data_IF_472550510408
#
_entry.id   IF_472550510408
#
_cell.length_a   1.000
_cell.length_b   1.000
_cell.length_c   1.000
_cell.angle_alpha   90.00
_cell.angle_beta   90.00
_cell.angle_gamma   90.00
#
_symmetry.space_group_name_H-M   'P 1'
#
loop_
_entity.id
_entity.type
_entity.pdbx_description
1 polymer ?
#
# COMPACT_ATOMS: atom_id res chain seq x y z
N UNK A 1 -20.72 7.75 0.90
CA UNK A 1 -20.37 7.86 -0.77
C UNK A 1 -19.98 6.74 -1.16
N UNK A 2 -20.65 6.27 -1.79
CA UNK A 2 -20.03 4.72 -2.50
C UNK A 2 -19.16 4.61 -3.37
N UNK A 3 -18.38 3.43 -3.50
CA UNK A 3 -17.21 2.93 -3.69
C UNK A 3 -17.53 2.17 -4.25
N UNK A 4 -17.36 2.40 -6.23
CA UNK A 4 -17.59 0.89 -6.97
C UNK A 4 -16.29 0.11 -7.14
N UNK A 5 -15.25 0.93 -7.15
CA UNK A 5 -13.93 0.26 -7.29
C UNK A 5 -12.72 0.54 -6.19
N UNK A 6 -11.90 0.09 -6.46
CA UNK A 6 -10.60 0.83 -5.42
C UNK A 6 -9.26 0.82 -6.60
N UNK A 7 -9.27 2.20 -7.27
CA UNK A 7 -8.13 1.92 -8.25
C UNK A 7 -6.98 2.60 -7.96
N UNK A 8 -7.26 3.92 -6.91
CA UNK A 8 -6.08 4.88 -6.42
C UNK A 8 -6.64 5.65 -5.31
N UNK A 9 -5.12 6.04 -4.47
CA UNK A 9 -5.57 6.67 -3.53
C UNK A 9 -6.41 7.97 -3.06
N UNK A 10 -6.60 8.89 -4.19
CA UNK A 10 -7.33 9.79 -4.59
C UNK A 10 -8.60 10.03 -4.02
N UNK A 11 -9.63 8.69 -3.87
CA UNK A 11 -10.88 8.60 -4.27
C UNK A 11 -11.36 7.94 -2.57
N UNK A 12 -10.28 8.33 -1.61
CA UNK A 12 -10.34 7.48 0.19
C UNK A 12 -10.78 9.16 0.67
N UNK A 13 -11.98 9.25 1.18
CA UNK A 13 -12.27 10.61 1.90
C UNK A 13 -11.52 10.47 3.37
N UNK A 14 -11.90 11.41 4.08
CA UNK A 14 -11.30 11.08 5.51
C UNK A 14 -12.52 10.27 6.22
N UNK A 15 -13.75 10.74 5.82
CA UNK A 15 -14.61 9.98 6.69
C UNK A 15 -14.74 7.95 5.87
N UNK A 16 -14.82 7.72 4.60
CA UNK A 16 -14.69 6.81 4.47
C UNK A 16 -13.25 5.85 4.64
N UNK A 17 -12.44 6.69 4.92
CA UNK A 17 -10.97 6.19 5.74
C UNK A 17 -11.24 6.04 7.19
N UNK A 18 -12.00 6.64 7.96
CA UNK A 18 -12.53 6.34 9.47
C UNK A 18 -13.17 5.22 9.36
N UNK A 19 -14.32 5.16 8.41
CA UNK A 19 -15.24 3.68 8.11
C UNK A 19 -14.49 2.61 7.99
N UNK A 20 -13.62 2.65 7.12
CA UNK A 20 -12.63 1.36 6.54
C UNK A 20 -11.89 1.30 7.85
N UNK A 21 -11.16 2.13 8.89
CA UNK A 21 -10.61 1.83 9.67
C UNK A 21 -11.09 1.13 11.31
N UNK A 22 -12.88 1.48 11.46
CA UNK A 22 -13.83 0.83 11.94
C UNK A 22 -14.07 -0.34 11.65
N UNK A 23 -14.34 -0.42 10.47
CA UNK A 23 -14.80 -2.18 9.77
C UNK A 23 -13.07 -2.44 10.01
N UNK A 24 -12.10 -2.18 9.73
CA UNK A 24 -10.56 -3.19 10.02
C UNK A 24 -10.25 -3.17 11.84
N UNK A 25 -10.95 -2.85 12.65
CA UNK A 25 -11.15 -3.12 14.14
C UNK A 25 -12.52 -4.26 14.61
N UNK A 26 -13.14 -4.22 13.64
CA UNK A 26 -14.24 -5.38 13.40
C UNK A 26 -13.29 -6.59 12.93
N UNK A 27 -13.10 -6.60 11.78
CA UNK A 27 -12.21 -7.72 11.39
C UNK A 27 -10.79 -7.64 11.95
N UNK A 28 -10.57 -7.56 13.01
CA UNK A 28 -9.75 -7.48 13.81
C UNK A 28 -9.91 -8.82 15.20
N UNK A 29 -10.74 -9.00 15.46
CA UNK A 29 -11.97 -9.57 16.51
C UNK A 29 -12.34 -10.72 15.47
N UNK A 30 -12.95 -10.80 14.76
CA UNK A 30 -13.37 -11.53 13.71
C UNK A 30 -12.37 -13.02 14.04
N UNK A 31 -11.25 -12.18 13.09
CA UNK A 31 -10.08 -13.23 12.57
C UNK A 31 -9.27 -13.90 14.10
N UNK A 32 -9.66 -13.48 15.16
CA UNK A 32 -9.27 -13.93 16.36
C UNK A 32 -10.29 -15.12 16.93
N UNK A 33 -11.46 -15.09 16.17
CA UNK A 33 -12.15 -15.66 16.43
C UNK A 33 -12.36 -16.59 15.37
N UNK A 34 -11.54 -17.02 13.90
CA UNK A 34 -11.72 -17.97 13.02
C UNK A 34 -12.02 -17.56 12.14
N UNK A 35 -12.63 -16.49 11.70
CA UNK A 35 -13.47 -15.60 10.44
C UNK A 35 -14.87 -15.84 10.62
N UNK A 36 -16.04 -16.06 9.47
CA UNK A 36 -16.44 -15.44 9.52
C UNK A 36 -17.48 -16.46 7.94
N UNK A 37 -18.89 -17.02 8.21
CA UNK A 37 -19.06 -17.49 6.99
C UNK A 37 -20.01 -16.78 6.50
N UNK A 38 -19.95 -15.24 6.51
CA UNK A 38 -21.42 -14.73 5.98
C UNK A 38 -21.49 -14.11 4.52
N UNK A 39 -20.07 -14.31 3.77
CA UNK A 39 -19.61 -13.93 2.45
C UNK A 39 -19.32 -15.37 1.93
N UNK A 40 -19.75 -16.49 2.25
CA UNK A 40 -19.56 -17.48 1.75
C UNK A 40 -20.31 -17.68 0.68
N UNK A 41 -20.93 -16.89 -0.22
CA UNK A 41 -21.40 -17.21 -1.63
C UNK A 41 -20.67 -16.19 -2.55
N UNK A 42 -19.75 -15.22 -2.29
CA UNK A 42 -18.70 -14.61 -2.51
C UNK A 42 -17.47 -15.59 -3.29
N UNK A 43 -17.24 -15.39 -4.78
CA UNK A 43 -16.51 -15.53 -5.44
C UNK A 43 -15.26 -13.97 -5.93
N UNK A 44 -14.33 -14.23 -5.39
CA UNK A 44 -12.96 -13.42 -5.53
C UNK A 44 -12.55 -13.95 -6.87
N UNK A 45 -12.02 -13.35 -7.88
CA UNK A 45 -11.24 -13.33 -8.73
C UNK A 45 -9.57 -12.32 -8.35
N UNK A 46 -8.76 -13.32 -8.11
CA UNK A 46 -7.18 -12.74 -7.98
C UNK A 46 -6.43 -12.90 -9.08
N UNK A 47 -5.85 -12.01 -10.03
CA UNK A 47 -5.36 -11.88 -11.52
C UNK A 47 -4.16 -10.91 -11.32
N UNK A 48 -3.33 -11.73 -10.97
CA UNK A 48 -2.17 -11.13 -10.60
C UNK A 48 -0.85 -11.71 -12.02
N UNK A 49 -0.68 -10.24 -12.65
CA UNK A 49 0.19 -10.41 -14.57
C UNK A 49 1.62 -10.08 -13.82
N UNK A 50 1.90 -9.66 -12.72
CA UNK A 50 3.61 -9.81 -11.97
C UNK A 50 3.41 -10.20 -10.91
N UNK A 51 4.23 -10.74 -10.75
CA UNK A 51 4.54 -11.77 -9.17
C UNK A 51 4.33 -10.82 -7.60
N UNK A 52 3.18 -11.19 -6.84
CA UNK A 52 3.52 -10.35 -5.90
C UNK A 52 3.16 -11.64 -4.29
N UNK A 53 3.89 -12.27 -3.69
CA UNK A 53 3.24 -13.39 -3.05
C UNK A 53 2.37 -12.84 -1.66
N UNK A 54 2.90 -11.93 -0.97
CA UNK A 54 2.65 -11.09 -0.01
C UNK A 54 1.00 -10.38 -0.26
N UNK A 55 0.89 -9.71 -1.49
CA UNK A 55 -0.01 -8.92 -1.98
C UNK A 55 -1.07 -9.86 -2.16
N UNK A 56 -1.31 -11.14 -3.30
CA UNK A 56 -1.78 -12.02 -3.37
C UNK A 56 -2.30 -12.73 -2.29
N UNK A 57 -1.71 -13.36 -1.39
CA UNK A 57 -1.93 -14.31 -0.67
C UNK A 57 -2.73 -13.44 0.95
N UNK A 58 -2.30 -12.35 1.21
CA UNK A 58 -3.21 -11.42 1.99
C UNK A 58 -4.75 -11.26 1.18
N UNK A 59 -4.76 -11.11 0.27
CA UNK A 59 -6.45 -11.16 -0.34
C UNK A 59 -7.17 -12.30 -0.31
N UNK A 60 -6.21 -13.56 -0.78
CA UNK A 60 -6.97 -14.57 -1.27
C UNK A 60 -7.56 -15.16 0.83
N UNK A 61 -6.06 -14.86 1.63
CA UNK A 61 -6.52 -15.02 3.13
C UNK A 61 -7.83 -14.30 3.47
N UNK A 62 -7.74 -13.38 3.05
CA UNK A 62 -9.33 -12.17 3.53
C UNK A 62 -10.05 -13.04 3.00
N UNK A 63 -10.39 -13.54 2.07
CA UNK A 63 -11.34 -13.50 1.34
C UNK A 63 -11.60 -14.86 2.29
N UNK A 64 -10.89 -15.63 2.09
CA UNK A 64 -11.17 -17.41 3.17
C UNK A 64 -11.40 -16.98 4.59
N UNK A 65 -10.82 -15.75 5.06
CA UNK A 65 -11.27 -15.29 6.65
C UNK A 65 -12.85 -15.32 6.37
N UNK A 66 -13.59 -14.27 5.46
CA UNK A 66 -14.75 -14.00 5.43
C UNK A 66 -15.70 -15.54 4.96
N UNK A 67 -15.08 -16.17 4.51
CA UNK A 67 -15.87 -17.77 4.04
C UNK A 67 -16.06 -17.93 2.73
N UNK A 68 -15.55 -16.74 1.82
CA UNK A 68 -15.82 -16.61 0.26
C UNK A 68 -15.15 -17.62 -0.56
N UNK A 69 -15.16 -17.58 -1.70
CA UNK A 69 -13.83 -18.77 -2.46
C UNK A 69 -12.99 -17.61 -3.05
N UNK A 70 -11.82 -18.31 -3.66
CA UNK A 70 -10.96 -17.80 -4.34
C UNK A 70 -11.10 -18.59 -6.17
N UNK A 71 -10.72 -18.14 -7.25
CA UNK A 71 -10.28 -17.92 -8.33
C UNK A 71 -8.92 -17.63 -8.75
N UNK A 72 -8.20 -17.91 -8.56
CA UNK A 72 -6.41 -17.38 -8.82
C UNK A 72 -5.61 -17.98 -9.86
N UNK A 73 -4.96 -16.87 -9.91
CA UNK A 73 -3.74 -17.33 -11.45
C UNK A 73 -2.95 -16.38 -11.13
N UNK A 74 -1.37 -16.86 -11.21
CA UNK A 74 0.01 -16.03 -11.36
C UNK A 74 0.41 -16.38 -12.64
N UNK A 75 1.22 -14.87 -13.07
CA UNK A 75 1.97 -15.22 -14.61
C UNK A 75 0.35 -14.91 -15.39
N UNK A 76 -0.61 -14.83 -15.50
CA UNK A 76 -2.01 -14.64 -16.48
C UNK A 76 -1.46 -14.85 -17.77
N UNK A 77 -0.29 -13.94 -17.97
CA UNK A 77 0.15 -14.23 -19.22
C UNK A 77 0.90 -15.07 -19.55
N UNK A 78 1.26 -16.07 -19.06
CA UNK A 78 1.67 -17.20 -19.48
C UNK A 78 1.03 -18.60 -19.63
N UNK A 79 -0.54 -18.37 -19.46
CA UNK A 79 -1.56 -19.17 -19.54
C UNK A 79 -2.46 -18.67 -20.95
N UNK A 80 -2.16 -17.90 -21.16
CA UNK A 80 -2.97 -17.67 -22.27
C UNK A 80 -2.13 -18.07 -23.33
N UNK A 81 -2.68 -18.51 -25.00
CA UNK A 81 -2.24 -19.34 -25.80
C UNK A 81 -1.18 -18.59 -26.36
N UNK A 82 -0.12 -19.10 -26.82
CA UNK A 82 0.91 -18.94 -27.52
C UNK A 82 1.37 -17.95 -28.24
N UNK A 83 0.42 -17.47 -29.58
CA UNK A 83 -0.17 -16.56 -30.48
C UNK A 83 -0.84 -15.53 -30.35
N UNK A 84 -1.73 -15.07 -29.37
CA UNK A 84 -2.29 -13.70 -29.18
C UNK A 84 -2.57 -13.28 -28.10
N UNK A 85 -2.05 -12.40 -27.15
CA UNK A 85 -2.13 -12.05 -25.99
C UNK A 85 -3.59 -11.32 -26.13
N UNK A 86 -4.21 -11.88 -25.21
CA UNK A 86 -5.76 -11.32 -25.02
C UNK A 86 -5.85 -10.21 -24.39
N UNK A 87 -6.37 -9.24 -24.71
CA UNK A 87 -6.54 -7.82 -24.02
C UNK A 87 -7.17 -7.83 -22.91
N UNK A 88 -6.65 -7.28 -22.10
CA UNK A 88 -7.24 -6.85 -20.47
C UNK A 88 -8.26 -6.85 -20.55
N UNK A 89 -9.30 -6.06 -21.22
CA UNK A 89 -10.29 -5.24 -21.39
C UNK A 89 -11.34 -6.85 -21.26
N UNK A 90 -11.02 -7.65 -22.16
CA UNK A 90 -11.63 -8.96 -22.79
C UNK A 90 -11.69 -9.84 -21.61
N UNK A 91 -10.81 -10.58 -21.27
CA UNK A 91 -10.21 -11.16 -20.13
C UNK A 91 -11.50 -10.54 -18.95
N UNK A 92 -10.94 -9.51 -18.37
CA UNK A 92 -11.96 -8.78 -17.35
C UNK A 92 -13.54 -8.37 -17.35
N UNK A 93 -14.06 -8.54 -18.93
CA UNK A 93 -15.27 -8.68 -19.31
C UNK A 93 -16.03 -10.28 -19.06
N UNK A 94 -15.12 -11.15 -19.08
CA UNK A 94 -15.38 -12.35 -19.18
C UNK A 94 -15.17 -12.98 -17.75
N UNK A 95 -14.28 -12.60 -16.20
CA UNK A 95 -13.88 -12.95 -15.02
C UNK A 95 -15.04 -11.85 -14.50
N UNK A 96 -15.75 -10.95 -14.87
CA UNK A 96 -16.70 -10.06 -14.25
C UNK A 96 -17.87 -11.09 -13.87
N UNK A 97 -17.82 -11.97 -15.00
CA UNK A 97 -19.19 -12.67 -15.44
C UNK A 97 -18.85 -14.15 -14.08
N UNK A 98 -18.02 -14.66 -13.70
CA UNK A 98 -18.09 -15.32 -12.67
C UNK A 98 -17.04 -15.23 -11.42
N UNK A 99 -17.07 -14.24 -10.99
CA UNK A 99 -16.70 -13.11 -9.87
C UNK A 99 -17.54 -12.09 -9.45
N UNK A 100 -17.22 -11.88 -8.05
CA UNK A 100 -18.14 -10.33 -7.13
C UNK A 100 -17.20 -9.86 -7.03
N UNK A 101 -15.47 -9.96 -6.91
CA UNK A 101 -14.94 -8.89 -6.79
C UNK A 101 -13.18 -9.55 -7.79
N UNK A 102 -12.93 -8.02 -8.47
CA UNK A 102 -11.83 -8.58 -9.18
C UNK A 102 -10.26 -8.26 -8.21
N UNK A 103 -9.73 -8.49 -7.89
CA UNK A 103 -8.62 -8.31 -7.42
C UNK A 103 -7.10 -8.22 -8.56
N UNK A 104 -6.66 -7.13 -9.18
CA UNK A 104 -6.20 -7.49 -10.33
C UNK A 104 -4.39 -6.21 -9.96
N UNK A 105 -3.38 -7.31 -10.33
CA UNK A 105 -2.40 -6.81 -10.24
C UNK A 105 -1.52 -6.57 -12.10
N UNK A 106 -1.77 -5.60 -12.64
CA UNK A 106 -1.75 -5.22 -14.29
C UNK A 106 0.19 -5.59 -14.21
N UNK A 107 0.32 -5.33 -15.35
CA UNK A 107 1.93 -5.12 -15.45
C UNK A 107 1.96 -3.55 -16.14
N UNK A 108 0.78 -3.42 -16.78
CA UNK A 108 1.04 -1.77 -17.33
C UNK A 108 0.21 -0.48 -16.60
N UNK A 109 0.75 0.51 -15.91
CA UNK A 109 0.14 1.70 -15.42
C UNK A 109 -1.03 1.74 -16.46
N UNK A 110 -2.34 1.78 -15.03
CA UNK A 110 -3.63 2.47 -15.95
C UNK A 110 -4.04 1.22 -16.36
N UNK A 111 -3.93 0.20 -16.25
CA UNK A 111 -4.35 -1.02 -16.42
C UNK A 111 -5.79 -1.57 -15.48
N UNK A 112 -5.72 -1.09 -14.39
CA UNK A 112 -6.43 -1.37 -13.22
C UNK A 112 -8.16 -0.67 -13.74
N UNK A 113 -7.56 0.83 -14.13
CA UNK A 113 -8.52 1.83 -15.06
C UNK A 113 -9.37 1.08 -15.59
N UNK A 114 -8.73 1.26 -16.80
CA UNK A 114 -9.21 0.15 -17.82
C UNK A 114 -10.13 -0.93 -17.57
N UNK A 115 -9.78 -2.24 -16.19
CA UNK A 115 -10.03 -3.15 -16.30
C UNK A 115 -11.64 -2.59 -15.34
N UNK A 116 -11.64 -1.82 -14.18
CA UNK A 116 -12.49 -1.09 -13.97
C UNK A 116 -13.78 -0.39 -15.17
N UNK A 117 -13.71 0.25 -16.31
CA UNK A 117 -14.09 0.62 -17.28
C UNK A 117 -15.01 -0.34 -17.46
N UNK A 118 -14.67 -1.08 -17.75
CA UNK A 118 -15.13 -2.98 -18.61
C UNK A 118 -15.70 -3.77 -17.82
N UNK A 119 -15.72 -4.12 -16.31
CA UNK A 119 -16.05 -4.82 -15.30
C UNK A 119 -17.34 -4.70 -14.84
N UNK A 120 -18.51 -5.78 -14.60
CA UNK A 120 -19.75 -5.58 -13.77
C UNK A 120 -19.46 -5.93 -12.65
N UNK A 121 -18.52 -6.12 -11.94
CA UNK A 121 -17.87 -5.92 -10.49
C UNK A 121 -16.80 -4.98 -10.04
N UNK A 122 -16.88 -5.00 -8.57
CA UNK A 122 -15.59 -4.15 -8.38
C UNK A 122 -14.14 -4.57 -8.93
N UNK A 123 -13.47 -3.80 -8.75
CA UNK A 123 -12.16 -4.10 -9.03
C UNK A 123 -11.61 -3.14 -8.36
N UNK A 124 -10.23 -3.96 -7.65
CA UNK A 124 -9.40 -3.68 -6.97
C UNK A 124 -8.12 -3.36 -7.15
N UNK A 125 -7.17 -2.45 -7.15
CA UNK A 125 -5.88 -1.95 -8.08
C UNK A 125 -4.90 -2.84 -6.49
N UNK A 126 -4.33 -3.98 -6.91
CA UNK A 126 -3.15 -4.50 -6.18
C UNK A 126 -2.01 -4.45 -6.12
N UNK A 127 -1.83 -3.05 -7.14
CA UNK A 127 -0.21 -2.37 -7.93
C UNK A 127 -0.07 -2.88 -9.27
N UNK A 128 -0.49 -1.03 -9.59
CA UNK A 128 -0.60 -0.88 -11.44
C UNK A 128 0.85 -0.66 -11.99
N UNK A 129 1.80 -1.08 -12.57
CA UNK A 129 2.50 -0.77 -13.19
C UNK A 129 3.75 -0.92 -12.27
N UNK A 130 4.74 -0.51 -12.44
CA UNK A 130 6.28 0.45 -11.72
C UNK A 130 5.82 1.78 -11.41
N UNK A 131 5.08 2.28 -12.27
CA UNK A 131 4.83 3.60 -11.44
C UNK A 131 3.68 4.39 -11.28
N UNK A 132 2.61 3.41 -11.23
CA UNK A 132 1.02 3.75 -11.07
C UNK A 132 1.12 4.03 -9.27
N UNK A 133 -0.02 3.33 -8.56
CA UNK A 133 -0.39 3.51 -7.46
C UNK A 133 -0.94 2.30 -6.92
N UNK A 134 -0.61 1.79 -5.47
CA UNK A 134 -0.87 1.16 -4.58
C UNK A 134 -1.90 1.49 -3.74
N UNK A 135 -3.07 1.56 -3.78
CA UNK A 135 -3.94 1.89 -2.96
C UNK A 135 -4.51 1.15 -1.75
N UNK A 136 -4.12 0.18 -1.93
CA UNK A 136 -4.66 -0.77 -0.90
C UNK A 136 -3.25 -1.12 -0.12
N UNK A 137 -1.99 -1.02 -0.33
CA UNK A 137 -0.78 -0.50 0.62
C UNK A 137 -0.52 0.60 1.23
N UNK A 138 -1.37 1.61 0.45
CA UNK A 138 -1.33 3.06 1.49
C UNK A 138 -2.42 3.04 2.31
N UNK A 139 -3.35 2.40 2.28
CA UNK A 139 -4.86 1.94 3.28
C UNK A 139 -3.94 0.66 4.24
N UNK A 140 -3.68 0.00 4.34
CA UNK A 140 -2.96 -0.51 5.53
C UNK A 140 -1.75 -0.08 6.09
N UNK A 141 -0.83 0.99 5.51
CA UNK A 141 0.07 1.78 6.03
C UNK A 141 -0.47 2.71 6.89
N UNK A 142 -1.65 3.46 6.60
CA UNK A 142 -2.13 4.30 7.41
C UNK A 142 -3.20 4.32 8.02
N UNK A 143 -3.42 2.96 7.87
CA UNK A 143 -4.05 1.96 9.45
C UNK A 143 -2.92 1.97 10.21
N UNK A 144 -1.83 1.56 10.19
CA UNK A 144 -1.27 0.88 11.18
C UNK A 144 -0.25 2.32 11.62
N UNK A 145 -0.77 3.06 10.84
CA UNK A 145 -0.20 4.87 11.27
C UNK A 145 -0.92 4.67 13.28
N UNK A 146 -2.13 5.31 11.81
CA UNK A 146 -3.62 5.48 12.96
C UNK A 146 -3.62 4.27 14.20
N UNK A 147 -3.66 3.13 14.17
CA UNK A 147 -3.99 2.58 15.36
C UNK A 147 -2.77 2.67 16.25
N UNK A 148 -1.29 2.89 16.19
CA UNK A 148 -0.39 2.82 17.35
C UNK A 148 -0.69 4.34 17.39
N UNK A 149 -0.89 5.49 17.16
CA UNK A 149 -1.23 7.30 17.05
C UNK A 149 -2.48 7.62 17.66
N UNK A 150 -3.63 6.78 16.65
CA UNK A 150 -4.44 7.29 17.28
C UNK A 150 -5.51 8.28 16.86
N UNK A 151 -4.27 9.25 16.42
CA UNK A 151 -4.66 10.56 15.15
C UNK A 151 -3.65 10.70 13.77
N UNK A 152 -3.95 10.72 12.88
CA UNK A 152 -3.32 11.48 11.81
C UNK A 152 -2.79 12.52 11.42
N UNK A 153 -3.62 13.64 12.10
CA UNK A 153 -3.52 15.05 12.00
C UNK A 153 -2.10 15.47 12.82
N UNK A 154 -1.02 16.59 12.56
CA UNK A 154 0.06 16.74 12.81
C UNK A 154 1.09 15.72 12.88
N UNK A 155 0.80 14.73 11.80
CA UNK A 155 1.87 13.64 11.85
C UNK A 155 2.86 14.24 11.49
N UNK A 156 4.45 14.33 11.98
CA UNK A 156 5.46 14.32 10.72
C UNK A 156 6.34 13.12 10.43
N UNK A 157 6.27 12.70 9.21
CA UNK A 157 6.66 11.60 8.98
C UNK A 157 7.98 11.73 7.41
N UNK A 158 8.97 10.50 7.93
CA UNK A 158 10.07 10.81 6.89
C UNK A 158 9.92 9.65 5.81
N UNK A 159 9.48 10.13 4.50
CA UNK A 159 9.42 9.19 3.26
C UNK A 159 10.96 8.72 2.74
N UNK A 160 11.39 7.87 3.03
CA UNK A 160 13.24 7.45 2.79
C UNK A 160 12.91 6.85 1.42
N UNK A 161 13.97 6.80 0.58
CA UNK A 161 14.39 5.83 -0.75
C UNK A 161 14.43 5.81 -1.65
N UNK A 162 13.59 5.34 -2.64
CA UNK A 162 13.73 5.22 -3.84
C UNK A 162 12.24 6.19 -4.22
N UNK A 163 12.11 6.85 -4.88
CA UNK A 163 10.69 8.21 -4.47
C UNK A 163 10.01 8.25 -6.20
N UNK A 164 11.11 8.56 -7.03
CA UNK A 164 10.65 8.59 -8.55
C UNK A 164 9.72 7.56 -9.24
N UNK A 165 10.04 6.38 -8.77
CA UNK A 165 9.19 4.99 -8.92
C UNK A 165 8.22 4.32 -7.70
N UNK A 166 8.66 4.99 -6.77
CA UNK A 166 7.72 4.02 -5.77
C UNK A 166 6.22 4.18 -5.66
N UNK A 167 5.36 3.67 -6.38
CA UNK A 167 3.90 3.51 -5.97
C UNK A 167 3.70 3.52 -5.00
N UNK A 168 4.31 2.65 -3.59
CA UNK A 168 3.83 2.84 -2.39
C UNK A 168 3.83 4.46 -1.51
N UNK A 169 5.13 4.97 -1.91
CA UNK A 169 5.55 6.58 -1.35
C UNK A 169 4.30 7.07 -2.04
N UNK A 170 4.04 7.38 -3.22
CA UNK A 170 3.01 8.10 -3.84
C UNK A 170 1.51 8.04 -3.84
N UNK A 171 1.48 6.62 -3.36
CA UNK A 171 -0.25 6.22 -2.85
C UNK A 171 -0.38 6.99 -1.41
N UNK A 172 1.12 6.29 -0.53
CA UNK A 172 0.52 6.98 0.96
C UNK A 172 0.71 8.64 1.21
N UNK A 173 1.74 9.53 0.07
CA UNK A 173 1.15 10.43 0.30
C UNK A 173 0.33 11.19 0.01
N UNK A 174 -0.78 10.83 -1.27
CA UNK A 174 -1.86 11.23 -1.82
C UNK A 174 -3.21 10.53 -0.30
N UNK A 175 -2.88 10.03 0.46
CA UNK A 175 -3.70 9.24 1.45
C UNK A 175 -3.37 10.68 2.59
N UNK A 176 -2.04 10.93 2.93
CA UNK A 176 -1.49 11.90 3.74
C UNK A 176 -1.90 13.33 3.64
N UNK A 177 -2.41 13.68 2.78
CA UNK A 177 -2.55 14.91 1.83
C UNK A 177 -4.14 15.30 2.49
N UNK A 178 -4.69 14.57 2.95
CA UNK A 178 -6.31 14.59 3.64
C UNK A 178 -6.21 15.28 5.18
N UNK A 179 -5.34 15.09 5.54
CA UNK A 179 -4.67 15.19 7.39
C UNK A 179 -4.37 16.54 7.84
N UNK A 180 -4.39 17.10 8.62
CA UNK A 180 -3.95 18.47 9.17
C UNK A 180 -3.21 18.48 9.66
N UNK A 181 -2.23 19.34 9.27
CA UNK A 181 -0.90 19.63 9.69
C UNK A 181 0.37 18.44 9.69
N UNK A 182 -0.01 17.68 8.49
CA UNK A 182 1.12 16.52 8.11
C UNK A 182 2.08 17.26 7.86
N UNK A 183 3.31 16.85 7.88
CA UNK A 183 4.88 17.26 7.30
C UNK A 183 5.10 16.00 7.03
N UNK A 184 5.65 16.03 5.87
CA UNK A 184 6.54 15.16 4.64
C UNK A 184 8.20 15.84 4.55
N UNK A 185 8.75 14.72 5.03
CA UNK A 185 10.34 15.00 4.78
C UNK A 185 10.81 13.67 3.67
N UNK A 186 10.35 13.64 2.59
CA UNK A 186 11.15 13.49 1.08
C UNK A 186 12.77 13.08 1.50
N UNK A 187 12.96 11.69 1.76
CA UNK A 187 14.00 11.74 1.77
C UNK A 187 15.23 10.40 0.99
N UNK A 188 15.96 10.73 -0.14
CA UNK A 188 16.35 10.26 -1.47
C UNK A 188 17.61 10.31 -1.82
N UNK A 189 18.22 9.86 -2.67
CA UNK A 189 19.30 10.53 -2.81
C UNK A 189 19.06 11.49 -4.15
N UNK A 190 19.65 12.11 -4.91
CA UNK A 190 19.09 13.33 -5.86
C UNK A 190 18.24 12.87 -6.91
N UNK A 191 18.97 11.90 -7.64
CA UNK A 191 18.59 11.20 -8.77
C UNK A 191 17.00 10.51 -8.53
N UNK A 192 16.72 10.24 -7.13
CA UNK A 192 15.86 9.27 -6.96
C UNK A 192 14.28 10.00 -6.17
N UNK A 193 13.91 11.41 -6.59
CA UNK A 193 13.81 12.49 -5.56
C UNK A 193 12.05 11.90 -6.25
N UNK A 194 10.75 12.51 -5.15
CA UNK A 194 9.42 12.56 -5.49
C UNK A 194 9.26 13.16 -6.71
N UNK A 195 8.17 12.78 -7.35
CA UNK A 195 7.71 13.51 -8.65
C UNK A 195 7.41 14.69 -8.71
N UNK A 196 7.52 15.34 -9.49
CA UNK A 196 6.49 16.76 -9.34
C UNK A 196 4.83 16.74 -9.46
N UNK A 197 4.53 15.56 -10.00
CA UNK A 197 3.06 15.36 -9.73
C UNK A 197 2.30 15.33 -8.63
N UNK A 198 3.06 14.47 -8.02
CA UNK A 198 3.06 14.72 -6.29
C UNK A 198 3.71 15.73 -5.58
N UNK A 199 4.44 16.35 -5.59
CA UNK A 199 4.65 17.71 -5.46
C UNK A 199 3.42 18.91 -5.37
N UNK A 200 2.93 18.60 -6.99
CA UNK A 200 1.93 19.72 -7.01
C UNK A 200 0.83 19.36 -6.48
N UNK A 201 0.10 18.11 -6.30
CA UNK A 201 -0.67 17.81 -5.62
C UNK A 201 -0.70 18.35 -4.01
N UNK A 202 0.83 17.78 -3.48
CA UNK A 202 0.54 18.70 -1.40
C UNK A 202 0.81 19.87 -1.89
N UNK A 203 1.25 20.82 -3.04
CA UNK A 203 0.79 21.86 -2.79
C UNK A 203 -0.40 22.61 -2.96
N UNK A 204 -1.47 21.73 -3.54
CA UNK A 204 -3.17 22.13 -4.29
C UNK A 204 -3.54 21.97 -2.81
N UNK A 205 -2.59 21.04 -1.80
CA UNK A 205 -3.51 20.61 -0.58
C UNK A 205 -2.71 21.19 0.12
N UNK A 206 -1.94 22.18 0.13
CA UNK A 206 -1.45 23.12 1.45
C UNK A 206 -0.76 21.79 2.51
N UNK A 207 -0.15 20.75 1.88
CA UNK A 207 0.66 20.16 2.62
C UNK A 207 2.06 20.64 2.51
N UNK A 208 2.66 20.61 3.98
CA UNK A 208 4.45 21.02 4.05
C UNK A 208 4.83 19.54 3.51
N UNK A 209 5.88 19.94 2.96
CA UNK A 209 7.04 19.29 2.80
C UNK A 209 8.35 19.90 2.48
N UNK A 210 9.91 19.09 2.46
CA UNK A 210 11.24 19.08 2.02
C UNK A 210 11.39 18.33 1.58
N UNK A 211 12.52 17.91 0.67
CA UNK A 211 13.58 17.36 0.08
C UNK A 211 14.82 17.19 0.80
N UNK A 212 15.15 15.79 1.45
CA UNK A 212 16.07 15.96 1.71
C UNK A 212 17.17 14.63 1.43
N UNK A 213 18.39 14.94 1.75
CA UNK A 213 19.29 13.66 1.40
C UNK A 213 20.28 12.64 2.57
N UNK A 214 19.29 13.37 3.75
CA UNK A 214 19.93 12.46 4.66
C UNK A 214 18.94 12.21 5.85
N UNK A 215 18.26 11.49 6.24
CA UNK A 215 17.72 10.80 7.38
C UNK A 215 17.98 11.07 8.98
N UNK A 216 19.76 11.29 9.20
CA UNK A 216 19.87 11.51 10.33
C UNK A 216 19.99 12.56 10.93
N UNK A 217 19.33 13.70 10.20
CA UNK A 217 19.26 14.94 11.15
C UNK A 217 17.70 15.36 11.57
N UNK A 218 17.21 14.71 10.98
CA UNK A 218 15.71 14.76 11.12
C UNK A 218 14.82 13.36 12.09
N UNK A 219 15.60 12.18 12.45
CA UNK A 219 15.20 10.92 12.88
C UNK A 219 14.87 11.87 14.12
N UNK A 220 15.45 12.52 15.19
CA UNK A 220 14.47 13.35 16.25
C UNK A 220 13.56 13.85 16.14
N UNK A 221 13.13 14.02 15.10
CA UNK A 221 11.86 14.79 15.06
C UNK A 221 10.25 14.17 14.21
N UNK A 222 10.84 13.00 13.63
CA UNK A 222 9.80 12.53 13.06
C UNK A 222 8.99 11.33 13.72
N UNK A 223 7.47 11.03 13.51
CA UNK A 223 7.03 10.37 14.20
C UNK A 223 7.35 9.18 13.87
N UNK A 224 7.17 9.04 12.11
CA UNK A 224 7.56 7.75 11.58
C UNK A 224 8.53 7.74 10.31
N UNK A 225 9.24 6.76 10.20
CA UNK A 225 9.86 6.64 8.92
C UNK A 225 10.08 5.55 8.26
N UNK A 226 9.03 5.95 6.90
CA UNK A 226 8.25 4.85 5.77
C UNK A 226 9.47 4.81 5.34
N UNK A 227 10.58 3.96 5.65
CA UNK A 227 11.37 3.28 4.51
C UNK A 227 10.77 2.59 3.29
N UNK A 228 11.34 3.04 2.09
CA UNK A 228 11.10 2.05 0.81
C UNK A 228 12.63 1.88 0.25
N UNK A 229 12.19 0.91 -0.48
CA UNK A 229 13.79 0.21 -0.77
C UNK A 229 14.73 0.69 -1.70
N UNK A 230 15.92 1.04 -1.57
CA UNK A 230 17.01 1.26 -2.72
C UNK A 230 17.58 0.93 -3.28
N UNK A 231 17.64 0.17 -4.46
CA UNK A 231 18.11 -0.52 -5.43
C UNK A 231 20.05 0.47 -5.48
N UNK A 232 20.88 -0.26 -5.06
CA UNK A 232 22.16 0.12 -5.48
C UNK A 232 22.86 0.59 -6.79
N UNK A 233 21.98 0.12 -7.39
CA UNK A 233 22.13 -0.22 -9.26
C UNK A 233 21.86 1.20 -9.54
N UNK A 234 20.94 2.14 -9.08
CA UNK A 234 20.38 3.22 -9.55
C UNK A 234 20.99 4.55 -8.64
N UNK A 235 21.67 4.33 -7.42
CA UNK A 235 22.24 5.25 -6.86
C UNK A 235 23.77 5.57 -7.22
N UNK A 236 23.94 6.45 -7.72
CA UNK A 236 25.42 7.25 -8.28
C UNK A 236 26.43 6.93 -7.12
N UNK A 237 26.12 7.51 -6.25
CA UNK A 237 27.61 7.31 -4.80
C UNK A 237 27.03 6.50 -3.51
N UNK A 238 26.82 5.55 -4.10
CA UNK A 238 27.03 3.54 -3.18
C UNK A 238 27.51 4.55 -2.03
N UNK A 239 28.46 4.82 -1.59
CA UNK A 239 29.00 5.34 -0.25
C UNK A 239 27.66 6.15 0.58
N UNK A 240 27.11 6.99 -0.57
CA UNK A 240 26.09 7.55 0.68
C UNK A 240 25.00 6.91 1.08
N UNK A 241 24.47 5.63 0.42
CA UNK A 241 23.92 4.27 0.74
C UNK A 241 23.65 4.86 2.46
N UNK A 242 24.47 4.71 3.43
CA UNK A 242 24.24 4.86 4.69
C UNK A 242 23.45 5.91 5.22
N UNK A 243 23.25 7.00 4.36
CA UNK A 243 22.61 7.93 4.60
C UNK A 243 20.94 7.41 4.83
N UNK A 244 20.45 6.49 3.90
CA UNK A 244 18.96 6.48 3.97
C UNK A 244 18.88 4.47 4.22
N UNK A 245 19.82 4.63 5.22
CA UNK A 245 19.90 3.05 6.18
C UNK A 245 19.61 3.59 7.61
N UNK A 246 18.63 2.13 8.04
CA UNK A 246 18.42 2.62 9.69
C UNK A 246 18.98 1.42 9.83
N UNK A 247 19.59 1.70 10.91
CA UNK A 247 20.84 1.25 11.71
C UNK A 247 20.60 1.31 13.18
N UNK A 248 21.53 0.56 14.25
CA UNK A 248 21.48 0.95 15.64
C UNK A 248 21.85 2.14 16.15
N UNK A 249 22.56 3.26 15.34
CA UNK A 249 23.33 4.10 15.27
C UNK A 249 21.47 5.12 15.08
N UNK A 250 20.91 5.09 14.17
CA UNK A 250 19.95 5.87 13.56
C UNK A 250 18.69 5.16 14.87
N UNK A 251 18.83 4.63 15.08
CA UNK A 251 17.55 4.00 15.95
C UNK A 251 17.85 5.22 17.83
N UNK A 252 19.19 5.08 17.92
CA UNK A 252 19.57 6.09 18.83
C UNK A 252 18.87 7.75 19.04
N UNK A 253 18.67 8.21 17.82
CA UNK A 253 18.49 9.34 17.71
C UNK A 253 17.02 9.38 17.74
N UNK A 254 16.41 8.44 16.91
CA UNK A 254 14.68 8.31 17.02
C UNK A 254 13.75 8.78 18.31
N UNK A 255 12.57 9.11 18.17
CA UNK A 255 11.59 9.22 19.42
C UNK A 255 11.48 7.69 20.22
N UNK A 256 11.34 7.84 21.29
CA UNK A 256 10.93 6.54 21.97
C UNK A 256 9.72 5.93 21.01
N UNK A 257 8.92 6.76 20.62
CA UNK A 257 7.92 5.96 20.87
C UNK A 257 7.26 6.24 18.88
N UNK A 258 8.34 6.80 18.09
CA UNK A 258 8.18 7.02 16.37
C UNK A 258 8.19 5.46 16.14
N UNK A 259 7.58 5.41 14.78
CA UNK A 259 7.40 4.45 13.86
C UNK A 259 7.90 4.04 12.96
N UNK A 260 8.83 2.48 12.78
CA UNK A 260 9.51 2.42 11.25
C UNK A 260 8.60 1.02 10.36
N UNK A 261 8.33 1.78 9.45
CA UNK A 261 7.41 1.27 8.84
C UNK A 261 8.20 0.85 7.49
N UNK A 262 8.00 -0.36 6.70
CA UNK A 262 8.17 -0.50 4.90
C UNK A 262 7.27 -1.71 4.67
N UNK A 263 7.09 -1.25 3.09
CA UNK A 263 6.05 -2.15 2.29
C UNK A 263 6.64 -3.88 1.76
N UNK A 264 7.88 -3.88 2.24
CA UNK A 264 8.66 -5.22 2.28
C UNK A 264 8.51 -5.60 0.44
N UNK A 265 9.68 -6.03 0.03
CA UNK A 265 10.66 -6.70 0.40
C UNK A 265 12.19 -5.30 0.91
N UNK A 266 12.75 -5.80 2.19
CA UNK A 266 13.47 -5.31 2.43
C UNK A 266 15.06 -5.90 2.00
N UNK A 267 15.50 -5.09 1.48
CA UNK A 267 17.33 -5.46 1.21
C UNK A 267 18.51 -5.21 2.18
N UNK A 268 19.08 -4.13 1.64
CA UNK A 268 20.46 -3.25 2.53
C UNK A 268 19.98 -2.12 3.52
N UNK A 269 18.96 -1.47 3.30
CA UNK A 269 17.82 -0.90 3.39
C UNK A 269 17.44 -0.50 5.21
N UNK A 270 17.17 -1.88 5.66
CA UNK A 270 17.26 -1.79 7.18
C UNK A 270 18.20 -3.16 7.88
N UNK A 271 19.07 -2.93 8.45
CA UNK A 271 19.98 -3.72 9.36
C UNK A 271 18.67 -4.69 9.53
N UNK A 272 19.43 -5.96 10.09
CA UNK A 272 19.08 -7.41 10.87
C UNK A 272 18.28 -6.78 12.35
N UNK A 273 19.26 -5.92 13.19
CA UNK A 273 19.72 -5.47 14.43
C UNK A 273 18.11 -4.81 14.84
N UNK A 274 17.86 -3.73 13.36
CA UNK A 274 16.40 -3.57 13.53
C UNK A 274 15.15 -3.97 13.79
N UNK A 275 15.06 -5.14 13.80
CA UNK A 275 13.91 -6.36 13.62
C UNK A 275 13.82 -6.64 15.26
N UNK A 276 14.66 -6.30 16.46
CA UNK A 276 14.17 -6.63 17.57
C UNK A 276 13.95 -5.00 18.24
N UNK A 277 13.89 -3.84 17.55
CA UNK A 277 13.49 -2.90 18.37
C UNK A 277 11.77 -2.47 18.22
N UNK A 278 11.23 -2.42 19.50
CA UNK A 278 9.51 -1.98 19.72
C UNK A 278 9.25 -1.25 18.76
N UNK A 279 9.94 -0.26 18.31
CA UNK A 279 9.73 0.91 17.03
C UNK A 279 9.71 0.02 15.69
N UNK A 280 10.37 -1.29 15.21
CA UNK A 280 10.01 -2.09 14.24
C UNK A 280 8.92 -2.72 14.06
N UNK A 281 7.92 -1.64 13.03
CA UNK A 281 6.54 -2.44 13.12
C UNK A 281 6.35 -3.02 11.71
N UNK A 282 7.01 -2.72 10.57
CA UNK A 282 6.62 -3.54 9.49
C UNK A 282 6.10 -4.71 9.17
N UNK A 283 6.46 -5.54 9.94
CA UNK A 283 6.07 -7.05 9.93
C UNK A 283 4.82 -6.92 10.31
N UNK A 284 4.62 -6.33 11.69
CA UNK A 284 3.03 -5.84 12.19
C UNK A 284 1.92 -5.03 10.90
N UNK A 285 2.50 -3.85 10.27
CA UNK A 285 2.46 -3.49 9.14
C UNK A 285 1.84 -4.41 8.27
N UNK A 286 3.06 -5.42 7.46
CA UNK A 286 2.37 -6.59 6.73
C UNK A 286 1.28 -7.35 7.35
N UNK A 287 1.30 -7.59 8.35
CA UNK A 287 -0.09 -8.45 8.94
C UNK A 287 -1.31 -7.61 8.82
N UNK A 288 -1.44 -6.30 8.98
CA UNK A 288 -2.44 -5.61 9.43
C UNK A 288 -3.09 -5.50 7.77
N UNK A 289 -2.48 -5.73 6.80
CA UNK A 289 -2.52 -6.20 5.02
C UNK A 289 -4.00 -7.16 4.95
N UNK A 290 -3.62 -8.14 6.07
CA UNK A 290 -5.07 -9.19 6.43
C UNK A 290 -6.50 -8.39 6.40
N UNK A 291 -6.30 -7.54 7.90
CA UNK A 291 -7.82 -6.99 8.13
C UNK A 291 -7.88 -5.77 7.50
N UNK A 292 -7.39 -5.55 7.27
CA UNK A 292 -7.48 -3.75 6.10
C UNK A 292 -8.32 -4.66 4.94
N UNK A 293 -7.50 -5.70 4.04
CA UNK A 293 -8.36 -6.38 2.81
C UNK A 293 -9.69 -6.73 3.48
N UNK A 294 -9.57 -7.45 4.52
CA UNK A 294 -11.06 -8.38 4.67
C UNK A 294 -12.35 -6.76 5.05
N UNK A 295 -11.87 -5.86 5.32
CA UNK A 295 -12.89 -4.52 5.89
C UNK A 295 -12.85 -4.05 4.52
N UNK A 296 -11.88 -4.00 3.51
CA UNK A 296 -12.19 -3.33 2.15
C UNK A 296 -13.15 -3.87 1.41
N UNK A 297 -13.04 -5.53 1.38
CA UNK A 297 -13.77 -6.39 0.34
C UNK A 297 -15.51 -6.16 0.86
N UNK A 298 -15.47 -6.49 2.47
CA UNK A 298 -16.93 -5.95 2.94
C UNK A 298 -17.68 -4.81 2.57
N UNK A 299 -17.05 -3.49 2.38
CA UNK A 299 -17.16 -1.95 1.98
C UNK A 299 -17.70 -1.83 1.08
N UNK A 300 -17.29 -3.08 -0.28
CA UNK A 300 -17.71 -2.69 -1.44
C UNK A 300 -19.23 -3.78 -1.34
N UNK A 301 -19.38 -4.81 -0.64
CA UNK A 301 -20.26 -5.96 -1.06
C UNK A 301 -21.55 -4.90 0.33
N UNK A 302 -21.15 -4.82 1.47
CA UNK A 302 -22.27 -3.84 2.26
C UNK A 302 -23.02 -2.91 1.94
N UNK A 303 -23.27 -2.60 0.80
CA UNK A 303 -24.46 -1.69 0.14
C UNK A 303 -25.34 -1.57 0.76
N UNK A 304 -25.77 -0.69 1.56
CA UNK A 304 -27.25 -0.01 1.79
C UNK A 304 -27.49 1.04 0.63
#
# INVERSE_FOLDING_TARGET
>A
MKLDHVIESQQFTVPLLMELFDRTRQMERMVARGGTRDYADKIMASLFYEPSTRTRFSFEAAMYRLGGRVLSTEHARVFSSEIDVERLEDTIRIISSFSDVIVLRPTEEGGARRAARVSRVPVINAGDGSSGQHPTQALLDLYTIYRERRSLDGLTIAIVGELDGGRTARSLAYLLSKFERVKIHFVSPPELQMRPDILAHLDEHDVWYDMLHDVDPIAGDVDVIYQTRIRPDRVSDRAALSRYTINARLLRKMKPDAMILHPLPRTVEIDKDVDDDPRALYFKQAANGLVVRMALLTLLWDRE
#
